data_IF_601753039863
#
_entry.id   IF_601753039863
#
_cell.length_a   1.000
_cell.length_b   1.000
_cell.length_c   1.000
_cell.angle_alpha   90.00
_cell.angle_beta   90.00
_cell.angle_gamma   90.00
#
_symmetry.space_group_name_H-M   'P 1'
#
loop_
_entity.id
_entity.type
_entity.pdbx_description
1 polymer ?
#
# COMPACT_ATOMS: atom_id res chain seq x y z
N UNK A 1 -1.15 29.95 8.14
CA UNK A 1 -0.26 29.13 7.63
C UNK A 1 0.70 28.11 8.29
N UNK A 2 1.13 28.73 9.03
CA UNK A 2 1.36 28.07 10.90
C UNK A 2 0.67 26.84 11.41
N UNK A 3 -0.53 27.53 11.84
CA UNK A 3 -1.57 26.98 12.47
C UNK A 3 -1.84 25.45 12.12
N UNK A 4 -1.96 26.13 10.90
CA UNK A 4 -2.15 24.45 9.90
C UNK A 4 -1.17 23.21 9.94
N UNK A 5 0.18 23.75 9.56
CA UNK A 5 1.15 23.05 9.38
C UNK A 5 1.29 22.28 10.99
N UNK A 6 1.44 22.91 12.06
CA UNK A 6 1.79 22.61 13.30
C UNK A 6 0.30 21.19 13.72
N UNK A 7 -0.99 21.86 13.48
CA UNK A 7 -1.72 20.37 13.51
C UNK A 7 -1.96 19.60 12.50
N UNK A 8 -1.55 19.38 11.32
CA UNK A 8 -0.81 18.48 10.56
C UNK A 8 0.08 17.76 11.02
N UNK A 9 1.45 18.37 11.44
CA UNK A 9 2.43 17.60 12.30
C UNK A 9 2.42 16.81 13.16
N UNK A 10 1.34 17.47 13.91
CA UNK A 10 0.64 16.92 15.53
C UNK A 10 0.12 15.54 14.63
N UNK A 11 -0.93 15.62 13.69
CA UNK A 11 -1.60 14.79 13.05
C UNK A 11 -0.54 13.33 13.00
N UNK A 12 -0.01 13.57 11.55
CA UNK A 12 0.73 13.17 10.88
C UNK A 12 2.13 12.12 12.62
N UNK A 13 2.25 13.19 13.20
CA UNK A 13 3.63 12.65 14.00
C UNK A 13 2.80 11.69 15.22
N UNK A 14 1.74 12.27 16.04
CA UNK A 14 1.27 11.68 17.02
C UNK A 14 -0.21 11.09 16.47
N UNK A 15 -0.80 11.06 15.57
CA UNK A 15 -2.12 9.75 15.58
C UNK A 15 -1.81 8.70 14.26
N UNK A 16 -1.10 9.15 13.19
CA UNK A 16 -0.60 8.19 12.55
C UNK A 16 0.58 7.59 12.64
N UNK A 17 2.18 8.38 12.85
CA UNK A 17 2.56 8.03 13.27
C UNK A 17 3.23 7.32 14.46
N UNK A 18 2.05 7.47 15.62
CA UNK A 18 2.02 7.04 16.90
C UNK A 18 3.66 7.05 17.83
N UNK A 19 4.26 8.33 17.31
CA UNK A 19 5.42 8.43 18.00
C UNK A 19 5.56 8.14 19.70
N UNK A 20 4.09 8.47 20.75
CA UNK A 20 4.67 8.21 21.37
C UNK A 20 4.12 6.76 22.00
N UNK A 21 3.80 5.77 21.20
CA UNK A 21 3.97 4.25 21.35
C UNK A 21 5.55 3.76 21.36
N UNK A 22 6.08 4.34 20.39
CA UNK A 22 7.25 4.19 20.25
C UNK A 22 8.52 4.36 21.62
N UNK A 23 8.07 5.42 21.77
CA UNK A 23 8.80 5.91 23.20
C UNK A 23 8.12 5.03 24.63
N UNK A 24 6.73 5.09 24.72
CA UNK A 24 6.35 4.56 25.53
C UNK A 24 7.23 2.63 25.57
N UNK A 25 6.99 2.09 24.35
CA UNK A 25 7.54 0.39 23.97
C UNK A 25 9.67 0.80 24.77
N UNK A 26 9.85 2.13 23.90
CA UNK A 26 11.54 1.96 24.51
C UNK A 26 11.35 2.57 25.83
N UNK A 27 10.69 3.32 26.66
CA UNK A 27 10.85 3.74 28.09
C UNK A 27 10.51 2.09 28.73
N UNK A 28 9.69 1.30 28.23
CA UNK A 28 9.19 -0.22 28.93
C UNK A 28 10.51 -0.84 28.80
N UNK A 29 10.70 -1.00 27.49
CA UNK A 29 12.23 -2.02 27.35
C UNK A 29 13.53 -1.40 28.46
N UNK A 30 13.49 -0.19 27.92
CA UNK A 30 14.81 0.39 28.97
C UNK A 30 14.82 -0.02 30.85
N UNK A 31 13.26 0.19 31.47
CA UNK A 31 13.14 -0.01 32.72
C UNK A 31 13.09 -1.85 32.78
N UNK A 32 13.09 -2.44 32.07
CA UNK A 32 13.41 -4.17 32.35
C UNK A 32 14.91 -3.94 31.95
N UNK A 33 15.65 -3.25 31.47
CA UNK A 33 17.22 -3.15 32.24
C UNK A 33 17.92 -3.13 30.99
N UNK A 34 16.83 -3.42 29.34
CA UNK A 34 17.43 -4.00 28.21
C UNK A 34 18.08 -2.14 27.39
N UNK A 35 19.29 -2.20 26.83
CA UNK A 35 20.42 -1.37 26.45
C UNK A 35 19.88 -0.96 25.13
N UNK A 36 18.74 0.14 24.61
CA UNK A 36 18.29 0.62 23.30
C UNK A 36 18.99 0.43 22.42
N UNK A 37 20.60 1.23 22.70
CA UNK A 37 21.57 1.31 21.91
C UNK A 37 21.86 -0.56 20.77
N UNK A 38 21.44 -1.45 21.93
CA UNK A 38 21.65 -2.73 21.25
C UNK A 38 21.01 -3.19 20.35
N UNK A 39 21.49 -3.64 19.26
CA UNK A 39 20.72 -3.49 17.47
C UNK A 39 19.91 -4.63 18.35
N UNK A 40 19.82 -5.27 18.48
CA UNK A 40 18.56 -6.80 18.69
C UNK A 40 17.31 -5.88 19.42
N UNK A 41 17.81 -5.26 20.78
CA UNK A 41 16.84 -4.22 21.62
C UNK A 41 16.40 -3.22 20.46
N UNK A 42 16.90 -2.62 19.53
CA UNK A 42 16.39 -1.46 19.00
C UNK A 42 15.30 -2.57 17.74
N UNK A 43 15.32 -4.14 17.28
CA UNK A 43 15.26 -4.98 16.71
C UNK A 43 13.69 -5.28 17.21
N UNK A 44 13.69 -5.69 18.31
CA UNK A 44 12.53 -5.80 19.25
C UNK A 44 11.50 -4.58 19.48
N UNK A 45 12.50 -3.44 19.32
CA UNK A 45 11.28 -1.99 19.86
C UNK A 45 10.58 -2.11 18.69
N UNK A 46 11.57 -2.24 17.17
CA UNK A 46 10.52 -1.57 16.06
C UNK A 46 9.55 -2.72 15.82
N UNK A 47 9.74 -3.69 16.12
CA UNK A 47 9.11 -4.89 15.85
C UNK A 47 7.85 -4.99 16.61
N UNK A 48 7.50 -4.42 17.75
CA UNK A 48 6.72 -4.61 18.84
C UNK A 48 5.65 -3.17 18.31
N UNK A 49 6.88 -2.05 17.98
CA UNK A 49 6.01 -0.71 17.95
C UNK A 49 4.93 -1.03 16.54
N UNK A 50 5.80 -1.58 15.26
CA UNK A 50 4.99 -1.58 14.49
C UNK A 50 3.80 -2.47 14.22
N UNK A 51 4.01 -3.89 14.51
CA UNK A 51 2.84 -4.58 14.97
C UNK A 51 2.08 -3.93 15.55
N UNK A 52 2.54 -3.56 16.66
CA UNK A 52 0.67 -3.02 18.04
C UNK A 52 0.30 -1.17 16.62
N UNK A 53 1.16 -0.78 16.11
CA UNK A 53 0.72 0.31 15.15
C UNK A 53 0.00 -0.44 13.66
N UNK A 54 0.28 -0.99 12.98
CA UNK A 54 -0.34 -1.59 11.59
C UNK A 54 -1.57 -2.21 12.11
N UNK A 55 -1.49 -3.11 13.14
CA UNK A 55 -2.73 -3.80 14.30
C UNK A 55 -3.53 -3.01 14.19
N UNK A 56 -3.53 -1.95 14.98
CA UNK A 56 -4.52 -0.68 14.98
C UNK A 56 -4.69 -0.06 14.53
N UNK A 57 -3.86 0.48 13.22
CA UNK A 57 -4.85 1.22 11.99
C UNK A 57 -5.53 0.40 11.07
N UNK A 58 -4.62 -0.63 10.96
CA UNK A 58 -5.67 -2.08 9.90
C UNK A 58 -6.86 -1.98 10.19
N UNK A 59 -7.03 -3.04 12.29
CA UNK A 59 -8.06 -2.67 12.37
C UNK A 59 -9.58 -1.63 12.14
N UNK A 60 -8.97 -0.45 12.68
CA UNK A 60 -9.68 1.34 12.24
C UNK A 60 -10.22 1.24 10.80
N UNK A 61 -9.19 0.60 10.16
CA UNK A 61 -9.33 1.21 8.86
C UNK A 61 -10.50 0.34 7.88
N UNK A 62 -10.35 -0.84 8.33
CA UNK A 62 -11.19 -2.42 8.21
C UNK A 62 -12.70 -1.90 8.46
N UNK A 63 -12.53 -1.63 9.99
CA UNK A 63 -14.06 -1.39 10.58
C UNK A 63 -14.53 0.09 9.96
N UNK A 64 -14.22 0.70 9.43
CA UNK A 64 -14.71 1.87 8.91
C UNK A 64 -14.87 1.90 7.75
N UNK A 65 -14.40 1.13 6.89
CA UNK A 65 -14.10 0.85 5.17
C UNK A 65 -15.50 -0.52 4.94
N UNK A 66 -15.39 -1.07 6.23
CA UNK A 66 -16.46 -2.20 6.20
C UNK A 66 -18.26 -1.35 6.38
N UNK A 67 -18.09 -0.98 7.53
CA UNK A 67 -19.35 -0.01 8.24
C UNK A 67 -19.71 0.69 7.18
N UNK A 68 -18.93 1.66 6.03
CA UNK A 68 -19.14 2.45 4.67
C UNK A 68 -19.83 1.45 3.67
N UNK A 69 -18.79 0.49 3.46
CA UNK A 69 -19.68 -0.66 2.67
C UNK A 69 -20.94 -1.37 2.95
N UNK A 70 -21.07 -1.46 4.44
CA UNK A 70 -22.85 -1.91 4.51
C UNK A 70 -23.98 -0.92 4.07
N UNK A 71 -23.00 0.46 3.87
CA UNK A 71 -24.38 0.97 3.19
C UNK A 71 -24.56 1.22 1.38
N UNK A 72 -23.26 0.67 0.93
CA UNK A 72 -23.07 0.34 -0.45
C UNK A 72 -23.42 -0.86 -0.70
N UNK A 73 -24.43 -1.60 -1.09
CA UNK A 73 -24.39 -2.84 -1.17
C UNK A 73 -23.52 -3.11 -2.85
N UNK A 74 -22.75 -3.96 -3.15
CA UNK A 74 -22.43 -4.44 -4.56
C UNK A 74 -22.88 -3.96 -5.71
N UNK A 75 -24.34 -4.62 -5.41
CA UNK A 75 -25.16 -4.13 -6.58
C UNK A 75 -25.15 -2.93 -6.83
N UNK A 76 -25.05 -1.84 -6.43
CA UNK A 76 -25.36 -0.33 -6.44
C UNK A 76 -23.44 0.19 -6.98
N UNK A 77 -22.08 -0.33 -7.08
CA UNK A 77 -21.50 -0.37 -7.02
C UNK A 77 -21.05 -0.82 -8.48
N UNK A 78 -21.82 -2.09 -8.79
CA UNK A 78 -21.87 -2.62 -9.89
C UNK A 78 -22.40 -1.60 -11.55
N UNK A 79 -23.81 -0.62 -10.78
CA UNK A 79 -24.74 0.11 -11.23
C UNK A 79 -23.46 1.18 -11.78
N UNK A 80 -23.23 1.94 -10.61
CA UNK A 80 -21.99 2.98 -11.11
C UNK A 80 -20.99 2.63 -11.98
N UNK A 81 -20.23 1.58 -11.78
CA UNK A 81 -19.38 1.12 -12.66
C UNK A 81 -19.47 0.72 -14.27
N UNK A 82 -20.73 -0.26 -14.22
CA UNK A 82 -21.10 -0.74 -15.29
C UNK A 82 -21.45 -0.13 -15.96
N UNK A 83 -21.99 1.79 -15.79
CA UNK A 83 -22.02 2.42 -16.57
C UNK A 83 -21.06 3.19 -17.48
N UNK A 84 -19.95 2.78 -17.66
CA UNK A 84 -18.27 3.01 -18.07
C UNK A 84 -18.08 2.02 -18.66
N UNK A 85 -17.47 1.95 -19.81
CA UNK A 85 -16.91 0.44 -20.55
C UNK A 85 -15.48 0.92 -21.07
N UNK A 86 -14.34 -0.25 -20.58
CA UNK A 86 -13.41 -0.15 -21.38
C UNK A 86 -12.28 1.21 -20.51
N UNK A 87 -11.77 1.72 -21.36
CA UNK A 87 -10.71 2.93 -20.82
C UNK A 87 -11.53 3.52 -19.62
N UNK A 88 -12.55 3.99 -19.69
CA UNK A 88 -13.16 5.22 -19.38
C UNK A 88 -13.28 4.13 -17.50
N UNK A 89 -13.88 3.18 -17.57
CA UNK A 89 -14.37 2.49 -16.34
C UNK A 89 -12.86 2.45 -15.66
N UNK A 90 -12.03 2.10 -16.30
CA UNK A 90 -10.43 1.85 -15.75
C UNK A 90 -9.97 3.10 -15.02
N UNK A 91 -9.89 4.34 -16.31
CA UNK A 91 -9.76 5.44 -15.44
C UNK A 91 -10.29 6.01 -14.19
N UNK A 92 -11.64 6.07 -13.90
CA UNK A 92 -12.53 6.36 -12.57
C UNK A 92 -11.76 5.35 -11.74
N UNK A 93 -11.60 4.22 -11.93
CA UNK A 93 -11.21 3.21 -10.96
C UNK A 93 -10.07 3.21 -10.26
N UNK A 94 -8.58 3.56 -11.02
CA UNK A 94 -7.87 4.32 -10.43
C UNK A 94 -8.04 5.38 -9.87
N UNK A 95 -8.42 6.09 -10.40
CA UNK A 95 -8.86 7.65 -9.59
C UNK A 95 -9.43 7.22 -8.00
N UNK A 96 -10.29 6.71 -8.20
CA UNK A 96 -11.11 6.02 -7.03
C UNK A 96 -9.84 5.50 -6.07
N UNK A 97 -8.89 4.31 -6.69
CA UNK A 97 -8.04 4.21 -5.48
C UNK A 97 -6.40 5.11 -5.36
N UNK A 98 -6.60 6.44 -6.20
CA UNK A 98 -5.88 7.33 -5.52
C UNK A 98 -6.50 8.52 -4.46
N UNK A 99 -7.63 8.38 -4.42
CA UNK A 99 -8.46 9.18 -4.08
C UNK A 99 -8.93 8.51 -2.21
N UNK A 100 -9.08 6.93 -2.25
CA UNK A 100 -8.99 6.38 -1.02
C UNK A 100 -7.49 6.03 -0.54
N UNK A 101 -7.43 6.44 0.84
CA UNK A 101 -5.99 5.85 1.26
C UNK A 101 -5.95 4.59 1.98
N UNK A 102 -5.87 3.84 1.25
CA UNK A 102 -5.86 2.47 1.34
C UNK A 102 -4.46 1.75 0.94
N UNK A 103 -4.10 0.77 1.90
CA UNK A 103 -2.70 0.42 2.02
C UNK A 103 -2.80 -0.92 1.03
N UNK A 104 -2.12 -1.81 0.69
CA UNK A 104 -2.55 -2.72 -0.28
C UNK A 104 -3.57 -3.75 0.36
N UNK A 105 -3.42 -3.78 2.20
CA UNK A 105 -3.86 -4.86 2.97
C UNK A 105 -5.30 -4.17 2.96
N UNK A 106 -5.69 -3.19 2.81
CA UNK A 106 -7.47 -2.98 2.90
C UNK A 106 -8.01 -3.15 1.00
N UNK A 107 -6.93 -3.04 0.32
CA UNK A 107 -7.26 -3.03 -1.33
C UNK A 107 -7.67 -3.89 -1.83
N UNK A 108 -6.99 -5.29 -0.97
CA UNK A 108 -7.34 -6.46 -1.61
C UNK A 108 -8.95 -6.83 -0.99
N UNK A 109 -9.61 -6.99 0.03
CA UNK A 109 -10.80 -6.88 0.10
C UNK A 109 -11.62 -6.23 -0.56
N UNK A 110 -11.51 -4.98 -0.37
CA UNK A 110 -12.53 -4.03 -2.23
C UNK A 110 -11.93 -4.88 -2.88
N UNK A 111 -10.86 -5.20 -3.51
CA UNK A 111 -11.13 -5.92 -4.62
C UNK A 111 -12.13 -7.14 -4.95
N UNK A 112 -11.76 -8.04 -3.78
CA UNK A 112 -12.44 -9.17 -3.51
C UNK A 112 -13.72 -8.86 -3.89
N UNK A 113 -14.56 -7.67 -3.02
CA UNK A 113 -15.86 -6.96 -3.28
C UNK A 113 -15.99 -6.60 -4.70
N UNK A 114 -15.46 -5.96 -5.10
CA UNK A 114 -15.43 -5.51 -6.29
C UNK A 114 -15.96 -6.80 -7.73
N UNK A 115 -15.06 -7.41 -7.44
CA UNK A 115 -14.91 -8.78 -8.85
C UNK A 115 -16.17 -9.95 -8.12
N UNK A 116 -16.33 -10.03 -6.98
CA UNK A 116 -17.49 -10.82 -6.72
C UNK A 116 -19.00 -10.21 -7.07
N UNK A 117 -18.93 -8.59 -7.04
CA UNK A 117 -19.88 -7.92 -7.39
C UNK A 117 -20.40 -7.72 -8.84
N UNK A 118 -18.78 -8.59 -9.82
CA UNK A 118 -19.25 -8.80 -11.30
C UNK A 118 -18.47 -7.91 -11.97
N UNK A 119 -18.06 -6.82 -11.55
CA UNK A 119 -16.74 -5.22 -12.18
C UNK A 119 -16.08 -6.34 -12.79
N UNK A 120 -15.88 -5.63 -14.18
CA UNK A 120 -14.73 -6.17 -14.73
C UNK A 120 -13.25 -6.05 -14.37
N UNK A 121 -12.73 -7.59 -14.74
CA UNK A 121 -11.32 -7.38 -13.80
C UNK A 121 -10.61 -6.40 -14.21
N UNK A 122 -10.31 -6.09 -15.18
CA UNK A 122 -9.77 -5.01 -15.54
C UNK A 122 -9.90 -3.67 -14.85
N UNK A 123 -11.02 -3.05 -14.31
CA UNK A 123 -11.52 -2.59 -13.30
C UNK A 123 -11.04 -2.47 -11.91
N UNK A 124 -11.13 -3.27 -11.61
CA UNK A 124 -10.63 -4.14 -10.39
C UNK A 124 -9.33 -4.58 -9.97
N UNK A 125 -8.78 -4.42 -11.45
CA UNK A 125 -7.03 -4.11 -11.20
C UNK A 125 -6.60 -3.22 -10.95
N UNK A 126 -7.14 -2.02 -12.36
CA UNK A 126 -7.12 -0.62 -12.35
C UNK A 126 -6.60 0.01 -10.83
N UNK A 127 -8.12 -0.35 -9.92
CA UNK A 127 -7.83 0.17 -8.17
C UNK A 127 -7.23 -0.42 -7.60
N UNK A 128 -6.49 -1.60 -7.72
CA UNK A 128 -5.83 -2.32 -7.13
C UNK A 128 -4.10 -2.06 -7.12
N UNK A 129 -4.05 -1.95 -8.67
CA UNK A 129 -2.44 -1.09 -8.62
C UNK A 129 -2.00 0.72 -8.60
N UNK A 130 -3.48 1.05 -8.79
CA UNK A 130 -3.65 2.62 -7.99
C UNK A 130 -3.39 2.93 -6.80
N UNK A 131 -4.10 1.96 -6.02
CA UNK A 131 -4.31 2.85 -4.62
C UNK A 131 -3.21 2.50 -3.68
N UNK A 132 -2.35 1.17 -3.89
CA UNK A 132 -0.72 1.40 -3.18
C UNK A 132 0.35 2.33 -4.17
N UNK A 133 0.42 2.38 -5.09
CA UNK A 133 0.76 3.07 -5.95
C UNK A 133 1.16 4.38 -5.72
N UNK A 134 -0.05 5.25 -5.95
CA UNK A 134 -0.43 6.62 -5.88
C UNK A 134 -1.66 6.83 -4.68
N UNK A 135 -1.24 7.07 -3.34
CA UNK A 135 -2.18 7.05 -2.38
C UNK A 135 -2.01 8.43 -1.83
N UNK A 136 -2.45 9.40 -1.05
CA UNK A 136 -2.75 10.89 -0.35
C UNK A 136 -1.67 11.09 -0.24
N UNK A 137 -1.14 10.08 1.08
CA UNK A 137 -0.30 10.19 1.78
C UNK A 137 1.00 10.37 0.86
N UNK A 138 1.52 9.40 0.27
CA UNK A 138 2.49 9.57 -0.64
C UNK A 138 2.87 11.05 -1.31
N UNK A 139 1.11 11.38 -2.24
CA UNK A 139 1.33 12.95 -2.36
C UNK A 139 2.06 14.01 -2.16
N UNK A 140 1.01 13.93 -0.61
CA UNK A 140 1.61 15.11 0.14
C UNK A 140 2.98 14.69 0.98
N UNK A 141 3.40 13.99 0.95
CA UNK A 141 5.15 13.78 1.27
C UNK A 141 5.93 14.33 0.33
N UNK A 142 5.45 13.43 -1.41
CA UNK A 142 6.45 13.61 -1.59
C UNK A 142 6.51 15.17 -2.39
N UNK A 143 5.60 16.12 -1.80
CA UNK A 143 5.21 18.09 -2.50
C UNK A 143 5.78 18.28 -1.30
N UNK A 144 5.92 17.75 0.01
CA UNK A 144 6.79 18.25 1.07
C UNK A 144 8.42 18.28 1.03
N UNK A 145 8.57 17.27 0.30
CA UNK A 145 10.09 16.75 0.08
C UNK A 145 11.07 17.12 -1.01
N UNK A 146 9.99 16.65 -2.13
CA UNK A 146 10.41 17.07 -3.56
C UNK A 146 9.77 18.48 -4.36
N UNK A 147 8.44 18.76 -3.93
CA UNK A 147 7.51 20.24 -4.43
C UNK A 147 6.76 19.18 -5.39
N UNK A 148 5.78 20.26 -5.66
CA UNK A 148 4.45 19.84 -6.02
C UNK A 148 4.91 19.70 -7.58
N UNK A 149 5.85 19.90 -8.19
CA UNK A 149 5.59 19.81 -9.57
C UNK A 149 6.21 17.64 -9.82
N UNK A 150 6.86 17.31 -8.50
CA UNK A 150 7.38 15.81 -8.94
C UNK A 150 5.91 15.13 -8.00
N UNK A 151 5.29 15.64 -7.18
CA UNK A 151 3.94 15.09 -6.59
C UNK A 151 3.10 14.69 -7.47
N UNK A 152 2.69 15.81 -8.83
CA UNK A 152 1.92 15.93 -9.97
C UNK A 152 2.19 14.94 -10.97
N UNK A 153 3.72 14.85 -11.19
CA UNK A 153 3.83 14.25 -12.35
C UNK A 153 4.03 12.28 -11.36
N UNK A 154 4.11 12.30 -10.44
CA UNK A 154 4.17 10.96 -9.84
C UNK A 154 2.69 10.20 -10.00
N UNK A 155 1.88 11.39 -9.72
CA UNK A 155 0.23 10.97 -9.87
C UNK A 155 -0.16 10.21 -11.08
N UNK A 156 0.37 11.50 -12.17
CA UNK A 156 -0.24 10.89 -13.24
C UNK A 156 0.32 9.96 -14.10
N UNK A 157 1.74 9.76 -13.98
CA UNK A 157 2.31 8.28 -14.03
C UNK A 157 1.96 7.28 -13.52
N UNK A 158 1.91 7.33 -12.45
CA UNK A 158 1.27 6.27 -11.90
C UNK A 158 -0.47 5.91 -11.98
N UNK A 159 -1.37 6.78 -12.31
CA UNK A 159 -2.36 6.59 -13.21
C UNK A 159 -2.47 6.09 -14.47
N UNK A 160 -1.62 6.42 -15.44
CA UNK A 160 -1.63 5.98 -16.69
C UNK A 160 -0.91 3.93 -16.29
N UNK A 161 0.23 3.65 -15.57
CA UNK A 161 0.00 2.68 -15.12
C UNK A 161 -0.50 1.65 -14.57
N UNK A 162 -1.82 2.31 -13.82
CA UNK A 162 -2.74 1.50 -13.06
C UNK A 162 -3.92 1.41 -14.04
N UNK A 163 -3.99 2.46 -15.25
CA UNK A 163 -4.99 1.76 -16.39
C UNK A 163 -4.79 1.09 -17.42
N UNK A 164 -3.26 1.39 -17.82
CA UNK A 164 -3.09 0.46 -18.88
C UNK A 164 -2.59 -0.78 -18.47
N UNK A 165 -2.06 -0.96 -16.92
CA UNK A 165 -1.96 -2.71 -16.50
C UNK A 165 -3.33 -3.14 -16.53
N UNK A 166 -4.69 -2.51 -15.69
CA UNK A 166 -5.73 -2.97 -15.95
C UNK A 166 -6.36 -3.71 -16.94
N UNK A 167 -6.12 -2.35 -18.01
CA UNK A 167 -6.60 -2.82 -19.62
C UNK A 167 -5.52 -3.68 -19.97
N UNK A 168 -4.78 -4.27 -19.57
CA UNK A 168 -3.29 -5.18 -20.13
C UNK A 168 -4.56 -6.51 -19.72
N UNK A 169 -4.63 -6.89 -17.95
CA UNK A 169 -5.17 -7.99 -17.35
C UNK A 169 -6.66 -8.07 -18.19
N UNK A 170 -7.24 -7.08 -18.63
CA UNK A 170 -8.57 -7.61 -19.15
C UNK A 170 -8.73 -8.04 -20.73
N UNK A 171 -7.59 -7.54 -21.16
CA UNK A 171 -7.37 -8.25 -22.65
C UNK A 171 -6.87 -9.70 -22.49
N UNK A 172 -5.99 -10.10 -21.65
CA UNK A 172 -5.58 -11.03 -21.25
C UNK A 172 -6.84 -12.26 -21.35
N UNK A 173 -8.28 -11.55 -21.12
CA UNK A 173 -9.36 -12.77 -20.32
C UNK A 173 -8.56 -13.62 -19.25
N UNK A 174 -8.28 -12.94 -18.14
CA UNK A 174 -7.77 -14.16 -16.87
C UNK A 174 -8.81 -14.02 -15.92
N UNK A 175 -9.92 -13.97 -16.40
CA UNK A 175 -10.56 -14.25 -15.36
C UNK A 175 -11.11 -15.50 -15.01
N UNK A 176 -10.58 -16.54 -15.28
CA UNK A 176 -10.59 -17.94 -14.72
C UNK A 176 -9.61 -18.05 -14.35
N UNK A 177 -8.41 -17.67 -13.87
CA UNK A 177 -7.50 -17.33 -12.49
C UNK A 177 -8.01 -16.61 -11.20
N UNK A 178 -9.19 -16.28 -11.13
CA UNK A 178 -9.66 -16.14 -9.88
C UNK A 178 -9.70 -16.74 -9.16
N UNK A 179 -10.03 -17.33 -7.71
CA UNK A 179 -10.38 -17.83 -7.19
C UNK A 179 -11.96 -18.25 -6.95
N UNK A 180 -12.65 -19.39 -7.40
CA UNK A 180 -14.37 -19.52 -7.35
C UNK A 180 -14.89 -19.49 -6.69
N UNK A 181 -14.54 -19.54 -5.59
CA UNK A 181 -15.31 -18.85 -3.92
C UNK A 181 -15.86 -17.23 -4.03
N UNK A 182 -14.84 -16.51 -4.72
CA UNK A 182 -15.30 -14.86 -5.03
C UNK A 182 -16.11 -14.92 -6.13
N UNK A 183 -16.10 -15.50 -7.63
CA UNK A 183 -17.33 -15.72 -8.28
C UNK A 183 -18.52 -16.27 -8.12
N UNK A 184 -18.49 -16.90 -7.67
CA UNK A 184 -19.79 -17.52 -6.58
C UNK A 184 -20.19 -16.97 -5.83
N UNK A 185 -19.63 -16.36 -4.74
CA UNK A 185 -20.34 -14.99 -4.06
C UNK A 185 -21.34 -14.51 -4.34
N UNK A 186 -21.07 -13.67 -5.82
CA UNK A 186 -21.52 -12.86 -6.30
C UNK A 186 -22.73 -13.69 -6.97
N UNK A 187 -23.13 -15.08 -7.00
CA UNK A 187 -24.01 -15.85 -7.41
C UNK A 187 -25.22 -15.84 -6.44
N UNK A 188 -25.15 -15.46 -5.36
CA UNK A 188 -26.12 -15.42 -4.74
C UNK A 188 -26.91 -14.29 -4.16
N UNK A 189 -28.43 -13.82 -5.09
CA UNK A 189 -28.40 -12.96 -4.52
C UNK A 189 -29.21 -12.71 -3.26
N UNK A 190 -28.71 -12.10 -2.25
CA UNK A 190 -29.29 -11.75 -1.06
C UNK A 190 -29.64 -10.20 -1.14
N UNK A 191 -30.76 -10.35 -1.13
CA UNK A 191 -31.86 -8.94 -1.21
C UNK A 191 -30.88 -8.32 -0.04
N UNK A 192 -30.48 -6.89 -0.01
CA UNK A 192 -30.02 -6.45 1.23
C UNK A 192 -30.75 -6.54 2.62
N UNK A 193 -30.94 -6.77 3.26
CA UNK A 193 -32.35 -6.27 4.30
C UNK A 193 -31.76 -5.48 4.91
N UNK A 194 -32.44 -4.04 5.31
CA UNK A 194 -32.07 -2.58 5.50
C UNK A 194 -31.79 -2.97 6.89
N UNK A 195 -30.49 -3.08 7.08
CA UNK A 195 -29.72 -3.39 8.02
C UNK A 195 -30.02 -1.87 9.17
N UNK A 196 -30.00 -2.09 10.56
CA UNK A 196 -29.89 -1.27 11.37
C UNK A 196 -28.76 -0.58 11.65
N UNK A 197 -28.75 0.16 11.77
CA UNK A 197 -27.26 0.75 12.67
C UNK A 197 -26.59 0.31 13.28
N UNK A 198 -26.70 -0.65 14.29
CA UNK A 198 -26.53 -1.86 15.10
C UNK A 198 -25.75 -3.09 14.49
N UNK A 199 -26.37 -3.55 13.74
CA UNK A 199 -26.55 -4.43 12.88
C UNK A 199 -25.33 -4.49 12.10
N UNK A 200 -25.20 -3.19 11.23
CA UNK A 200 -24.46 -2.72 10.54
C UNK A 200 -22.49 -2.56 11.45
N UNK A 201 -22.35 -1.97 12.35
CA UNK A 201 -21.67 -2.05 13.30
C UNK A 201 -21.34 -3.29 13.70
N UNK A 202 -21.90 -4.74 13.70
CA UNK A 202 -21.67 -6.32 14.20
C UNK A 202 -21.08 -6.55 12.76
N UNK A 203 -21.43 -6.16 11.97
CA UNK A 203 -21.22 -6.94 10.19
C UNK A 203 -19.63 -6.25 10.21
N UNK A 204 -19.23 -4.84 10.10
CA UNK A 204 -17.72 -3.75 10.09
C UNK A 204 -16.96 -4.59 11.36
N UNK A 205 -17.59 -5.16 12.47
CA UNK A 205 -16.99 -5.72 13.47
C UNK A 205 -16.39 -7.24 13.11
N UNK A 206 -17.40 -7.80 12.61
CA UNK A 206 -17.28 -9.45 12.12
C UNK A 206 -16.35 -9.78 11.33
N UNK A 207 -16.39 -8.68 9.81
CA UNK A 207 -15.29 -8.46 8.80
C UNK A 207 -14.42 -8.03 9.45
N UNK A 208 -14.23 -6.91 10.19
CA UNK A 208 -12.43 -6.60 11.01
C UNK A 208 -12.05 -7.91 11.46
N UNK A 209 -12.83 -8.42 12.39
CA UNK A 209 -11.86 -9.63 12.99
C UNK A 209 -11.56 -11.08 11.92
N UNK A 210 -12.70 -11.11 10.80
CA UNK A 210 -12.21 -12.51 10.25
C UNK A 210 -10.91 -11.96 9.73
N UNK A 211 -10.81 -10.90 8.96
CA UNK A 211 -9.56 -10.35 8.11
C UNK A 211 -8.67 -10.63 8.56
N UNK A 212 -8.77 -9.40 10.28
CA UNK A 212 -7.50 -9.57 11.05
C UNK A 212 -6.90 -10.74 11.33
N UNK A 213 -7.47 -11.88 11.63
CA UNK A 213 -7.51 -13.35 11.85
C UNK A 213 -6.63 -14.04 10.63
N UNK A 214 -6.94 -13.26 9.34
CA UNK A 214 -6.53 -14.10 8.26
C UNK A 214 -4.70 -13.52 8.28
N UNK A 215 -4.93 -12.32 8.37
CA UNK A 215 -3.85 -10.96 7.87
C UNK A 215 -2.91 -11.29 8.85
N UNK A 216 -2.88 -11.44 10.31
CA UNK A 216 -2.20 -11.17 11.27
C UNK A 216 -0.61 -12.08 11.61
N UNK A 217 -1.12 -13.24 11.30
CA UNK A 217 0.44 -13.84 10.75
C UNK A 217 1.04 -13.67 9.90
N UNK A 218 0.84 -13.22 8.98
CA UNK A 218 1.73 -12.74 7.86
C UNK A 218 1.99 -11.24 7.63
N UNK A 219 1.94 -10.22 8.85
CA UNK A 219 1.95 -9.12 9.58
C UNK A 219 3.07 -9.29 10.23
N UNK A 220 3.06 -10.57 11.52
CA UNK A 220 4.46 -11.01 12.10
C UNK A 220 5.16 -11.39 11.30
N UNK A 221 5.28 -12.27 10.07
CA UNK A 221 6.27 -12.26 9.35
C UNK A 221 7.28 -11.34 8.71
N UNK A 222 6.17 -10.47 7.98
CA UNK A 222 6.68 -9.32 7.61
C UNK A 222 7.35 -8.10 7.87
N UNK A 223 6.82 -7.96 9.27
CA UNK A 223 7.34 -7.04 10.40
C UNK A 223 8.70 -7.10 10.82
N UNK A 224 8.92 -8.73 10.91
CA UNK A 224 9.61 -9.80 11.51
C UNK A 224 10.83 -9.59 10.80
N UNK A 225 10.27 -9.57 9.40
CA UNK A 225 11.67 -9.89 8.31
C UNK A 225 12.24 -7.93 8.20
N UNK A 226 10.88 -7.25 8.29
CA UNK A 226 11.72 -5.77 8.24
C UNK A 226 12.58 -5.23 9.47
N UNK A 227 12.03 -6.00 10.85
CA UNK A 227 12.88 -5.19 11.62
C UNK A 227 14.08 -6.03 12.01
N UNK A 228 14.68 -7.21 11.06
CA UNK A 228 15.83 -7.72 10.85
C UNK A 228 16.54 -6.21 10.02
N UNK A 229 16.00 -6.28 8.94
CA UNK A 229 16.85 -5.37 7.56
C UNK A 229 17.18 -4.16 8.51
N UNK A 230 16.00 -3.58 9.38
CA UNK A 230 16.20 -2.07 9.77
C UNK A 230 16.99 -2.17 10.50
N UNK A 231 17.47 -2.83 11.40
CA UNK A 231 19.02 -2.64 12.42
C UNK A 231 20.22 -3.12 11.77
N UNK A 232 20.35 -4.20 10.70
CA UNK A 232 21.55 -4.58 10.63
C UNK A 232 21.89 -4.16 9.12
N UNK A 233 21.18 -3.80 8.29
CA UNK A 233 21.62 -3.56 7.01
C UNK A 233 22.36 -2.02 7.21
N UNK A 234 23.62 -1.62 6.97
CA UNK A 234 23.91 -0.22 7.29
C UNK A 234 23.31 0.55 6.40
N UNK A 235 23.07 1.94 6.59
CA UNK A 235 22.43 2.93 5.82
C UNK A 235 23.22 3.12 4.69
N UNK A 236 24.98 3.14 4.81
CA UNK A 236 25.96 3.14 4.07
C UNK A 236 25.66 2.11 2.91
N UNK A 237 25.85 0.57 3.23
CA UNK A 237 25.86 -0.16 1.95
C UNK A 237 24.61 0.13 1.40
N UNK A 238 23.18 0.28 1.65
CA UNK A 238 22.09 0.29 1.06
C UNK A 238 22.33 1.92 0.21
N UNK A 239 22.76 3.13 0.67
CA UNK A 239 23.13 3.73 -0.30
C UNK A 239 24.81 3.62 -1.26
N UNK A 240 25.51 2.92 -0.96
CA UNK A 240 26.63 2.66 -1.93
C UNK A 240 26.14 2.07 -2.78
N UNK A 241 25.02 0.94 -2.79
CA UNK A 241 24.56 0.02 -3.80
C UNK A 241 23.75 1.04 -4.54
N UNK A 242 22.87 1.57 -3.86
CA UNK A 242 21.93 2.63 -4.84
C UNK A 242 22.16 4.25 -4.94
N UNK A 243 23.33 4.10 -5.18
CA UNK A 243 23.40 5.95 -5.15
C UNK A 243 23.99 5.92 -7.05
N UNK A 244 24.10 7.47 -7.35
CA UNK A 244 23.90 7.87 -8.28
C UNK A 244 24.82 7.22 -9.57
N UNK A 245 25.68 6.61 -9.02
CA UNK A 245 26.66 6.39 -10.07
C UNK A 245 25.96 5.10 -10.99
N UNK A 246 25.59 4.30 -10.15
CA UNK A 246 24.76 2.96 -10.62
C UNK A 246 23.32 2.95 -11.62
N UNK A 247 23.53 2.23 -12.72
CA UNK A 247 22.35 2.63 -13.64
C UNK A 247 21.66 1.47 -13.70
N UNK A 248 21.94 0.54 -12.60
CA UNK A 248 21.19 -0.28 -12.20
C UNK A 248 20.37 -0.08 -10.45
N UNK A 249 20.64 0.88 -10.20
CA UNK A 249 20.18 1.33 -8.99
C UNK A 249 18.46 1.53 -8.52
N UNK A 250 17.40 1.24 -9.77
CA UNK A 250 16.00 1.31 -10.18
C UNK A 250 15.83 0.20 -9.89
N UNK A 251 16.55 -0.44 -10.48
CA UNK A 251 16.08 -1.99 -10.37
C UNK A 251 16.50 -2.45 -9.48
N UNK A 252 17.48 -2.42 -8.64
CA UNK A 252 18.11 -2.98 -7.34
C UNK A 252 17.38 -2.28 -6.74
N UNK A 253 17.06 -1.07 -6.51
CA UNK A 253 16.21 -0.60 -5.49
C UNK A 253 14.19 -1.17 -5.18
N UNK A 254 13.77 -1.85 -6.52
CA UNK A 254 12.54 -2.63 -6.66
C UNK A 254 12.90 -3.76 -5.63
N UNK A 255 14.26 -4.28 -6.36
CA UNK A 255 14.03 -5.77 -5.57
C UNK A 255 14.42 -5.78 -4.36
N UNK A 256 15.29 -4.71 -3.71
CA UNK A 256 15.52 -4.73 -2.43
C UNK A 256 14.02 -4.30 -1.51
N UNK A 257 13.02 -3.41 -2.20
CA UNK A 257 12.09 -3.44 -1.37
C UNK A 257 10.90 -4.76 -1.25
N UNK A 258 11.05 -4.98 -2.16
CA UNK A 258 9.52 -6.05 -1.81
C UNK A 258 9.67 -7.04 -0.97
N UNK A 259 10.97 -7.52 -0.23
CA UNK A 259 11.02 -8.47 0.86
C UNK A 259 10.67 -7.16 2.08
N UNK A 260 10.50 -6.40 1.91
CA UNK A 260 10.20 -5.16 3.16
C UNK A 260 8.85 -4.60 3.19
N UNK A 261 7.87 -5.04 4.49
CA UNK A 261 6.76 -4.73 4.66
C UNK A 261 7.35 -3.20 5.89
N UNK A 262 7.01 -2.25 4.78
CA UNK A 262 6.67 -0.50 5.96
C UNK A 262 5.23 -0.22 5.32
N UNK A 263 4.78 0.90 6.22
CA UNK A 263 4.06 1.84 6.03
C UNK A 263 4.49 3.05 5.00
N UNK A 264 4.10 3.85 4.40
CA UNK A 264 4.39 4.80 3.45
C UNK A 264 5.48 5.81 4.20
N UNK A 265 4.51 5.97 6.02
CA UNK A 265 5.05 6.85 6.77
C UNK A 265 7.16 6.77 7.25
N UNK A 266 6.87 4.74 7.52
CA UNK A 266 7.80 4.36 8.07
C UNK A 266 9.10 4.19 6.83
N UNK A 267 8.64 3.93 5.54
CA UNK A 267 9.73 4.56 4.26
C UNK A 267 10.66 5.87 4.20
N UNK A 268 9.87 6.59 4.71
CA UNK A 268 9.96 8.46 4.48
C UNK A 268 11.31 9.02 5.18
N UNK A 269 11.85 8.18 6.68
CA UNK A 269 12.89 8.44 7.10
C UNK A 269 14.05 8.06 6.27
N UNK A 270 14.25 6.41 5.46
CA UNK A 270 14.71 5.46 4.41
C UNK A 270 14.74 6.97 3.33
N UNK A 271 13.52 7.14 2.77
CA UNK A 271 13.72 7.62 1.27
C UNK A 271 14.53 9.34 1.70
N UNK A 272 14.70 9.72 2.93
CA UNK A 272 15.00 11.08 3.41
C UNK A 272 16.58 10.69 3.40
N UNK A 273 17.17 9.90 3.68
CA UNK A 273 18.51 9.54 4.17
C UNK A 273 19.04 9.18 3.02
N UNK A 274 18.42 8.16 2.11
CA UNK A 274 18.99 7.73 0.43
C UNK A 274 19.10 9.02 -0.14
N UNK A 275 18.32 9.87 0.00
CA UNK A 275 18.21 11.41 -0.82
C UNK A 275 19.45 12.24 -0.62
N UNK A 276 19.48 12.25 0.99
CA UNK A 276 20.65 12.96 1.49
C UNK A 276 21.86 12.41 0.89
N UNK A 277 21.93 11.17 0.96
CA UNK A 277 23.22 10.86 0.19
C UNK A 277 23.71 10.06 -1.05
N UNK A 278 22.96 10.63 -2.06
CA UNK A 278 23.21 11.19 -2.80
C UNK A 278 22.41 10.43 -3.86
N UNK A 279 21.89 9.48 -3.03
CA UNK A 279 20.71 8.68 -4.24
C UNK A 279 19.75 9.33 -5.26
N UNK A 280 19.68 9.17 -6.59
CA UNK A 280 18.46 9.73 -7.38
C UNK A 280 17.23 9.70 -7.20
N UNK A 281 16.62 10.60 -7.61
CA UNK A 281 14.45 10.92 -6.82
C UNK A 281 13.78 9.42 -7.37
N UNK A 282 14.29 9.19 -8.70
CA UNK A 282 13.52 8.43 -9.42
C UNK A 282 14.44 7.04 -8.38
N UNK A 283 15.18 6.63 -8.01
CA UNK A 283 15.61 5.73 -7.39
C UNK A 283 14.74 4.90 -5.72
N UNK A 284 14.97 6.06 -5.38
CA UNK A 284 14.22 6.57 -3.97
C UNK A 284 12.50 5.98 -4.12
N UNK A 285 12.21 6.79 -4.89
CA UNK A 285 10.17 6.57 -5.83
C UNK A 285 10.25 5.20 -5.79
N UNK A 286 11.43 4.39 -7.04
CA UNK A 286 11.08 3.07 -6.82
C UNK A 286 11.06 2.03 -5.80
N UNK A 287 11.68 2.68 -4.85
CA UNK A 287 11.91 1.92 -3.60
C UNK A 287 10.81 1.68 -2.20
N UNK A 288 10.73 3.31 -2.52
CA UNK A 288 8.83 3.46 -1.78
C UNK A 288 8.10 3.01 -2.23
N UNK A 289 8.04 3.11 -3.83
CA UNK A 289 7.06 1.87 -4.49
C UNK A 289 6.85 0.51 -3.95
N UNK A 290 7.97 -0.11 -4.57
CA UNK A 290 8.10 -1.56 -3.93
C UNK A 290 7.92 -2.05 -2.68
N UNK A 291 7.94 -1.52 -2.00
CA UNK A 291 7.73 -1.37 -0.57
C UNK A 291 6.38 -1.55 -0.52
N UNK A 292 5.92 -0.52 -0.84
CA UNK A 292 4.03 -0.86 -0.33
C UNK A 292 3.55 -1.49 -1.17
N UNK A 293 3.75 -1.37 -2.47
CA UNK A 293 2.98 -2.29 -3.56
C UNK A 293 3.55 -3.49 -3.45
N UNK A 294 4.40 -4.43 -3.59
CA UNK A 294 4.96 -5.37 -3.65
C UNK A 294 5.48 -6.17 -3.14
N UNK A 295 4.96 -5.89 -1.39
CA UNK A 295 5.39 -6.15 -0.26
C UNK A 295 5.15 -7.84 -0.20
N UNK A 296 5.83 -8.45 0.41
CA UNK A 296 5.27 -10.18 0.76
C UNK A 296 3.75 -10.91 1.08
N UNK A 297 3.52 -10.12 2.41
CA UNK A 297 2.33 -10.16 2.97
C UNK A 297 1.20 -9.91 2.28
N UNK A 298 1.52 -8.81 0.89
CA UNK A 298 0.12 -8.06 0.29
C UNK A 298 0.03 -9.12 -0.85
N UNK A 299 1.51 -9.92 -0.96
CA UNK A 299 1.33 -10.96 -2.33
C UNK A 299 1.15 -12.15 -1.96
N UNK A 300 1.05 -12.58 -0.45
CA UNK A 300 0.42 -13.64 0.40
C UNK A 300 -1.16 -13.46 0.02
N UNK A 301 -1.64 -12.51 0.46
CA UNK A 301 -3.08 -12.12 0.64
C UNK A 301 -3.65 -12.24 -0.64
N UNK A 302 -3.26 -11.63 -1.62
CA UNK A 302 -3.64 -11.54 -2.64
C UNK A 302 -3.65 -12.82 -3.43
N UNK A 303 -2.60 -13.89 -3.20
CA UNK A 303 -2.36 -15.24 -3.77
C UNK A 303 -3.70 -16.07 -3.07
N UNK A 304 -4.94 -15.39 -2.18
CA UNK A 304 -5.33 -16.25 -1.90
C UNK A 304 -7.08 -15.95 -2.41
N UNK A 305 -7.18 -14.97 -3.03
CA UNK A 305 -8.00 -14.26 -3.87
C UNK A 305 -7.78 -14.59 -5.44
N UNK A 306 -6.51 -14.82 -5.79
CA UNK A 306 -6.09 -15.30 -7.31
C UNK A 306 -4.78 -16.37 -7.25
N UNK A 307 -5.09 -16.76 -8.52
CA UNK A 307 -4.02 -18.00 -8.59
C UNK A 307 -2.46 -17.29 -9.04
N UNK A 308 -2.22 -18.45 -9.12
CA UNK A 308 -0.68 -18.11 -9.42
C UNK A 308 -0.21 -17.20 -10.65
N UNK A 309 -0.72 -17.26 -11.87
CA UNK A 309 -0.43 -16.91 -13.26
C UNK A 309 -1.11 -15.37 -12.72
N UNK A 310 -1.98 -15.45 -12.69
CA UNK A 310 -2.47 -14.15 -12.55
C UNK A 310 -1.90 -12.91 -11.88
N UNK A 311 -1.29 -13.63 -10.63
CA UNK A 311 -0.50 -13.04 -9.44
C UNK A 311 1.09 -12.33 -9.78
N UNK A 312 1.10 -13.64 -10.92
CA UNK A 312 2.49 -13.06 -11.67
C UNK A 312 2.22 -12.20 -12.61
N UNK A 313 1.34 -12.45 -13.12
CA UNK A 313 1.38 -11.11 -14.43
C UNK A 313 1.14 -10.01 -13.70
N UNK A 314 0.07 -9.54 -12.14
CA UNK A 314 0.20 -8.30 -11.43
C UNK A 314 1.32 -7.87 -10.79
N UNK A 315 2.10 -9.03 -10.50
CA UNK A 315 3.68 -8.66 -10.26
C UNK A 315 4.30 -7.92 -10.90
N UNK A 316 4.21 -8.98 -12.56
CA UNK A 316 5.21 -8.16 -13.39
C UNK A 316 4.97 -6.83 -13.84
N UNK A 317 3.57 -6.51 -14.12
CA UNK A 317 3.04 -5.11 -14.64
C UNK A 317 3.49 -3.94 -13.07
N UNK A 318 3.47 -4.10 -12.06
CA UNK A 318 3.21 -3.07 -10.94
C UNK A 318 5.01 -3.30 -11.05
N UNK A 319 5.97 -4.32 -11.32
CA UNK A 319 7.74 -4.17 -11.48
C UNK A 319 8.43 -3.49 -12.30
N UNK A 320 7.56 -3.80 -13.65
CA UNK A 320 7.97 -3.18 -14.85
C UNK A 320 7.21 -1.58 -14.70
N UNK A 321 6.09 -1.33 -13.89
CA UNK A 321 5.49 0.16 -14.21
C UNK A 321 6.61 0.76 -12.80
N UNK A 322 6.77 0.38 -11.89
CA UNK A 322 8.11 0.85 -10.97
C UNK A 322 9.29 1.29 -11.48
N UNK A 323 9.90 0.10 -12.07
CA UNK A 323 11.17 0.83 -12.65
C UNK A 323 11.04 1.96 -13.94
N UNK A 324 9.63 1.47 -14.82
CA UNK A 324 9.53 3.04 -15.57
C UNK A 324 9.27 4.27 -15.08
N UNK A 325 8.54 4.25 -14.28
CA UNK A 325 9.05 5.57 -12.95
C UNK A 325 10.42 5.97 -12.53
N UNK A 326 10.64 4.90 -11.64
CA UNK A 326 11.91 5.13 -11.36
C UNK A 326 12.88 5.50 -12.75
N UNK A 327 13.13 5.14 -13.53
CA UNK A 327 14.29 5.60 -15.06
C UNK A 327 13.53 6.89 -15.56
N UNK A 328 12.04 6.88 -15.50
CA UNK A 328 11.59 8.30 -16.25
C UNK A 328 12.28 9.27 -14.68
N UNK A 329 11.82 9.53 -13.84
CA UNK A 329 12.21 10.28 -12.92
C UNK A 329 13.82 10.65 -12.80
N UNK A 330 14.60 9.80 -12.82
CA UNK A 330 15.87 9.87 -12.76
C UNK A 330 16.54 10.51 -14.02
N UNK A 331 15.76 10.24 -15.47
CA UNK A 331 16.13 11.45 -16.54
C UNK A 331 15.64 12.76 -16.62
N UNK A 332 14.64 12.71 -15.61
CA UNK A 332 14.03 13.93 -15.96
C UNK A 332 14.00 15.12 -14.65
N UNK A 333 15.16 14.33 -13.52
CA UNK A 333 15.63 15.25 -12.57
C UNK A 333 16.02 16.64 -12.58
N UNK A 334 16.40 16.43 -13.35
CA UNK A 334 17.10 18.42 -14.39
C UNK A 334 15.96 19.11 -14.45
N UNK A 335 14.49 18.69 -14.81
CA UNK A 335 13.37 19.46 -15.14
C UNK A 335 12.25 19.25 -14.10
N UNK A 336 12.29 18.39 -13.70
CA UNK A 336 11.55 18.70 -12.51
C UNK A 336 12.08 18.98 -11.22
N UNK A 337 13.08 18.78 -10.35
CA UNK A 337 13.74 19.80 -9.38
C UNK A 337 14.39 20.68 -10.14
#
# INVERSE_FOLDING_TARGET
>A
MQGLKTSWDFFQNQILGMKWLNELIGSGLSAMGLDINNRWVGSIQFFIYDVIKITLLLCFLIFIISYIQSYFPPERSKEILGRFHGLGANSVAALLGTVTPFCSCSSIPLFIGFTSAGVPLGVTFSFLISSPMVDLGSLVLLTSIFGGKVAVVYVIVGLIIAVVGGTFIEKLKMEKYVESFILEAGAIDIESPDLTRKERAVYAKDQMLSTFKKVFPYILIGVGVGAVIHNWIPEEWIASVLGSDNPFSVVLATFIGVPIYADIFGTIPIAEALFYKGAQIGTVLSFMMAVVTLSLPSMIMLRKAIKPKLLAVFIGICTIGIIIVGYLFNAFQTLIV
#
